data_IF_079820830225
#
_entry.id   IF_079820830225
#
_cell.length_a   1.000
_cell.length_b   1.000
_cell.length_c   1.000
_cell.angle_alpha   90.00
_cell.angle_beta   90.00
_cell.angle_gamma   90.00
#
_symmetry.space_group_name_H-M   'P 1'
#
loop_
_entity.id
_entity.type
_entity.pdbx_description
1 polymer ?
#
# COMPACT_ATOMS: atom_id res chain seq x y z
N UNK A 1 -3.62 13.56 20.86
CA UNK A 1 -2.83 13.14 19.29
C UNK A 1 -3.45 13.73 18.49
N UNK A 2 -2.86 13.90 17.15
CA UNK A 2 -3.77 14.21 15.99
C UNK A 2 -3.88 12.89 15.66
N UNK A 3 -5.74 12.99 15.08
CA UNK A 3 -5.49 11.19 14.43
C UNK A 3 -5.40 11.33 13.19
N UNK A 4 -4.59 10.53 12.53
CA UNK A 4 -3.79 10.43 11.41
C UNK A 4 -5.10 9.90 10.06
N UNK A 5 -5.48 10.96 9.94
CA UNK A 5 -6.54 10.69 8.98
C UNK A 5 -6.68 11.89 8.55
N UNK A 6 -6.59 12.00 7.16
CA UNK A 6 -5.77 13.64 6.31
C UNK A 6 -6.95 14.82 6.32
N UNK A 7 -7.01 15.82 6.44
CA UNK A 7 -8.23 16.41 6.38
C UNK A 7 -8.62 16.85 4.63
N UNK A 8 -9.73 16.46 4.52
CA UNK A 8 -10.70 17.10 3.67
C UNK A 8 -10.39 18.77 3.00
N UNK A 9 -10.29 19.54 2.36
CA UNK A 9 -10.00 20.72 1.95
C UNK A 9 -11.47 20.89 1.62
N UNK A 10 -11.96 20.66 0.73
CA UNK A 10 -13.29 20.96 -0.69
C UNK A 10 -13.21 19.43 -1.57
N UNK A 11 -14.47 19.43 -1.51
CA UNK A 11 -15.09 18.74 -2.31
C UNK A 11 -16.63 18.76 -3.39
N UNK A 12 -16.19 18.64 -4.83
CA UNK A 12 -17.30 18.93 -5.41
C UNK A 12 -17.12 18.72 -7.02
N UNK A 13 -17.78 19.24 -8.24
CA UNK A 13 -17.13 19.11 -9.13
C UNK A 13 -16.56 19.81 -9.90
N UNK A 14 -16.05 19.83 -10.96
CA UNK A 14 -15.47 20.89 -11.80
C UNK A 14 -15.51 20.21 -13.06
N UNK A 15 -16.23 20.84 -14.06
CA UNK A 15 -16.19 20.10 -15.15
C UNK A 15 -17.03 18.79 -15.41
N UNK A 16 -16.23 17.76 -16.16
CA UNK A 16 -16.58 16.73 -16.36
C UNK A 16 -16.27 15.83 -15.09
N UNK A 17 -15.46 16.30 -13.81
CA UNK A 17 -14.81 15.66 -12.84
C UNK A 17 -15.23 15.82 -11.47
N UNK A 18 -14.92 14.65 -10.73
CA UNK A 18 -15.84 14.68 -9.44
C UNK A 18 -13.98 15.28 -8.88
N UNK A 19 -13.96 16.12 -7.96
CA UNK A 19 -12.59 16.63 -7.46
C UNK A 19 -12.60 16.48 -5.85
N UNK A 20 -11.41 16.30 -5.09
CA UNK A 20 -11.50 16.23 -3.58
C UNK A 20 -9.91 17.08 -3.64
N UNK A 21 -10.02 17.84 -2.57
CA UNK A 21 -8.75 17.93 -2.33
C UNK A 21 -8.59 18.00 -0.97
N UNK A 22 -7.76 17.48 -0.27
CA UNK A 22 -7.54 16.99 0.83
C UNK A 22 -5.47 17.35 1.41
N UNK A 23 -5.43 16.84 2.34
CA UNK A 23 -3.99 17.39 3.49
C UNK A 23 -2.49 16.48 2.54
N UNK A 24 -2.10 17.46 1.93
CA UNK A 24 -0.88 16.06 1.30
C UNK A 24 -0.38 15.76 1.83
N UNK A 25 0.30 14.53 1.68
CA UNK A 25 0.88 13.39 3.09
C UNK A 25 2.48 13.45 2.22
N UNK A 26 3.44 12.84 3.37
CA UNK A 26 4.48 12.27 2.76
C UNK A 26 4.25 11.04 2.12
N UNK A 27 5.55 10.45 1.31
CA UNK A 27 5.71 8.61 0.65
C UNK A 27 4.96 8.12 1.94
N UNK A 28 4.44 7.07 1.03
CA UNK A 28 3.71 5.74 1.37
C UNK A 28 4.93 4.87 2.16
N UNK A 29 4.29 3.58 2.61
CA UNK A 29 4.86 2.64 3.68
C UNK A 29 5.79 1.74 2.30
N UNK A 30 4.53 1.89 1.51
CA UNK A 30 5.37 1.21 -0.14
C UNK A 30 6.68 2.01 -0.66
N UNK A 31 6.71 2.98 -0.77
CA UNK A 31 7.51 3.84 -1.13
C UNK A 31 8.88 3.70 -0.22
N UNK A 32 8.71 4.27 0.92
CA UNK A 32 9.63 3.45 2.08
C UNK A 32 10.22 2.69 2.03
N UNK A 33 9.45 1.35 2.04
CA UNK A 33 9.80 0.25 2.14
C UNK A 33 10.84 -0.56 0.69
N UNK A 34 10.36 0.43 -0.58
CA UNK A 34 11.45 -0.12 -1.26
C UNK A 34 12.79 0.82 -1.63
N UNK A 35 12.59 2.23 -0.72
CA UNK A 35 13.64 3.09 -0.05
C UNK A 35 14.73 2.12 0.90
N UNK A 36 14.20 1.66 1.55
CA UNK A 36 14.47 0.55 2.81
C UNK A 36 15.04 -0.61 2.09
N UNK A 37 15.50 -0.69 0.82
CA UNK A 37 15.56 -2.40 0.39
C UNK A 37 14.78 -3.19 0.36
N UNK A 38 14.14 -2.83 0.01
CA UNK A 38 12.30 -3.70 0.49
C UNK A 38 12.58 -4.97 1.81
N UNK A 39 13.28 -4.42 3.14
CA UNK A 39 13.20 -4.69 4.36
C UNK A 39 12.74 -3.99 5.51
N UNK A 40 12.09 -3.85 6.36
CA UNK A 40 12.10 -3.45 7.61
C UNK A 40 13.05 -3.86 8.34
N UNK A 41 13.33 -3.52 9.69
CA UNK A 41 13.62 -4.01 10.92
C UNK A 41 12.63 -4.40 11.58
N UNK A 42 13.09 -5.25 12.55
CA UNK A 42 11.69 -5.75 13.90
C UNK A 42 11.14 -4.43 14.55
N UNK A 43 12.60 -3.25 14.96
CA UNK A 43 11.85 -1.71 15.15
C UNK A 43 11.17 -1.26 14.25
N UNK A 44 10.97 -1.08 13.28
CA UNK A 44 10.58 -0.34 12.63
C UNK A 44 9.23 -1.20 12.52
N UNK A 45 9.05 -2.24 12.20
CA UNK A 45 7.53 -3.20 11.68
C UNK A 45 6.89 -2.96 12.78
N UNK A 46 7.69 -3.14 14.26
CA UNK A 46 6.64 -2.83 15.60
C UNK A 46 6.05 -1.94 16.07
N UNK A 47 6.80 -0.12 15.29
CA UNK A 47 6.62 1.16 15.63
C UNK A 47 5.39 1.12 14.89
N UNK A 48 5.24 0.62 13.52
CA UNK A 48 4.30 0.82 12.91
C UNK A 48 2.63 -0.02 13.00
N UNK A 49 3.18 -1.68 13.44
CA UNK A 49 2.00 -2.27 14.47
C UNK A 49 1.13 -1.19 15.23
N UNK A 50 1.61 -0.56 16.20
CA UNK A 50 1.15 -0.04 17.14
C UNK A 50 0.01 0.82 15.99
N UNK A 51 0.77 2.03 15.85
CA UNK A 51 -0.17 2.95 14.77
C UNK A 51 -0.89 2.24 14.19
N UNK A 52 -0.72 1.45 13.19
CA UNK A 52 -1.68 0.67 12.47
C UNK A 52 -2.70 -0.01 12.58
N UNK A 53 -2.87 -0.38 14.40
CA UNK A 53 -3.95 -1.08 14.39
C UNK A 53 -4.97 -0.15 15.30
N UNK A 54 -4.12 0.82 15.77
CA UNK A 54 -4.86 2.02 16.46
C UNK A 54 -5.53 2.68 15.26
N UNK A 55 -5.15 3.03 13.97
CA UNK A 55 -5.75 3.68 12.91
C UNK A 55 -7.54 2.93 12.72
N UNK A 56 -7.09 1.48 12.39
CA UNK A 56 -8.44 0.41 12.76
C UNK A 56 -8.95 0.39 13.43
N UNK A 57 -8.54 0.52 14.64
CA UNK A 57 -9.74 0.74 15.74
C UNK A 57 -10.51 1.67 15.38
N UNK A 58 -9.82 3.00 14.91
CA UNK A 58 -10.53 4.21 15.21
C UNK A 58 -11.25 4.27 13.99
N UNK A 59 -11.45 3.93 12.55
CA UNK A 59 -11.97 3.68 11.80
C UNK A 59 -13.31 2.58 11.87
N UNK A 60 -12.99 1.85 12.86
CA UNK A 60 -14.01 0.62 13.63
C UNK A 60 -15.08 1.32 14.42
N UNK A 61 -14.12 2.01 14.91
CA UNK A 61 -15.21 2.90 16.19
C UNK A 61 -16.29 3.91 15.38
N UNK A 62 -15.91 3.92 14.09
CA UNK A 62 -17.06 5.01 13.53
C UNK A 62 -17.59 4.22 12.70
N UNK A 63 -18.00 2.73 13.22
CA UNK A 63 -19.07 1.57 12.25
C UNK A 63 -18.49 1.42 10.94
N UNK A 64 -17.11 1.77 10.02
CA UNK A 64 -16.88 2.21 9.13
C UNK A 64 -15.94 0.49 9.06
N UNK A 65 -15.79 -0.55 7.98
CA UNK A 65 -14.95 -0.96 7.97
C UNK A 65 -13.90 -0.79 6.91
N UNK A 66 -12.43 -0.68 6.86
CA UNK A 66 -12.01 0.01 6.14
C UNK A 66 -11.94 -0.73 4.93
N UNK A 67 -12.09 -1.97 5.08
CA UNK A 67 -11.73 -2.97 3.71
C UNK A 67 -10.86 -3.13 2.62
N UNK A 68 -10.06 -2.38 2.93
CA UNK A 68 -8.87 -2.09 1.82
C UNK A 68 -7.29 -2.08 2.49
N UNK A 69 -7.04 -3.00 3.97
CA UNK A 69 -5.74 -2.88 4.33
C UNK A 69 -4.82 -3.78 3.72
N UNK A 70 -4.34 -3.07 2.50
CA UNK A 70 -3.35 -4.00 1.48
C UNK A 70 -2.26 -2.93 0.72
N UNK A 71 -1.00 -3.62 0.77
CA UNK A 71 -0.26 -2.78 -0.11
C UNK A 71 -1.25 -2.44 -1.75
N UNK A 72 -1.55 -3.64 -2.06
CA UNK A 72 -2.33 -3.29 -3.68
C UNK A 72 -3.94 -3.95 -3.76
N UNK A 73 -5.12 -3.61 -3.16
CA UNK A 73 -6.37 -4.01 -2.97
C UNK A 73 -6.48 -5.13 -3.57
N UNK A 74 -6.30 -6.63 -2.58
CA UNK A 74 -6.87 -7.84 -2.74
C UNK A 74 -8.39 -7.91 -2.37
N UNK A 75 -9.39 -8.13 -3.18
CA UNK A 75 -10.98 -8.44 -3.41
C UNK A 75 -10.49 -10.12 -2.91
N UNK A 76 -11.07 -10.28 -2.08
CA UNK A 76 -11.19 -11.96 -1.46
C UNK A 76 -12.59 -11.94 -1.68
N UNK A 77 -12.98 -13.47 -2.29
CA UNK A 77 -14.19 -13.64 -2.14
C UNK A 77 -14.75 -14.07 -4.16
N UNK A 78 -14.96 -14.89 -4.51
CA UNK A 78 -15.80 -15.35 -6.13
C UNK A 78 -17.12 -16.23 -5.28
N UNK A 79 -17.61 -16.29 -3.73
CA UNK A 79 -18.66 -15.95 -2.92
C UNK A 79 -19.18 -14.52 -2.76
N UNK A 80 -19.99 -13.94 -2.26
CA UNK A 80 -20.21 -12.91 -1.50
C UNK A 80 -19.94 -13.38 -0.14
N UNK A 81 -18.99 -13.28 0.79
CA UNK A 81 -18.64 -13.22 2.02
C UNK A 81 -18.37 -11.63 2.09
N UNK A 82 -19.42 -11.18 2.92
CA UNK A 82 -19.01 -9.71 3.70
C UNK A 82 -17.85 -9.99 4.15
N UNK A 83 -17.26 -8.38 4.39
CA UNK A 83 -15.87 -8.09 5.19
C UNK A 83 -16.51 -7.28 6.67
N UNK A 84 -15.62 -7.77 7.42
CA UNK A 84 -15.83 -7.87 8.58
C UNK A 84 -14.81 -7.07 9.10
N UNK A 85 -14.72 -6.65 10.80
CA UNK A 85 -13.96 -5.85 11.79
C UNK A 85 -12.23 -6.68 12.04
N UNK A 86 -12.56 -8.41 11.77
CA UNK A 86 -11.49 -9.10 11.94
C UNK A 86 -10.49 -9.12 10.38
N UNK A 87 -11.16 -8.94 9.21
CA UNK A 87 -10.73 -9.20 7.78
C UNK A 87 -10.10 -8.03 8.08
N UNK A 88 -9.69 -6.79 8.26
CA UNK A 88 -8.89 -5.63 7.92
C UNK A 88 -8.26 -5.99 9.20
N UNK A 89 -8.28 -6.96 9.91
CA UNK A 89 -6.78 -6.87 11.55
C UNK A 89 -6.03 -8.17 11.03
N UNK A 90 -6.80 -9.10 10.03
CA UNK A 90 -6.20 -10.59 9.40
C UNK A 90 -5.13 -9.67 8.17
N UNK A 91 -5.73 -9.00 7.60
CA UNK A 91 -5.27 -8.56 6.54
C UNK A 91 -3.93 -7.37 6.89
N UNK A 92 -3.63 -6.43 8.20
CA UNK A 92 -2.90 -5.88 8.60
C UNK A 92 -1.85 -7.02 9.12
N UNK A 93 -1.98 -7.77 9.26
CA UNK A 93 -1.01 -8.98 10.02
C UNK A 93 -0.17 -9.64 8.73
N UNK A 94 -0.93 -9.89 7.60
CA UNK A 94 -0.02 -9.91 5.99
C UNK A 94 0.69 -9.20 6.34
N UNK A 95 0.30 -7.61 6.07
CA UNK A 95 1.06 -6.30 5.76
C UNK A 95 2.15 -6.09 6.95
N UNK A 96 1.95 -6.44 8.13
CA UNK A 96 2.96 -6.78 8.77
C UNK A 96 4.57 -7.44 8.53
N UNK A 97 3.63 -9.37 8.24
CA UNK A 97 4.29 -10.12 8.08
C UNK A 97 5.39 -9.81 6.52
N UNK A 98 4.55 -8.97 5.27
CA UNK A 98 5.28 -8.88 4.00
C UNK A 98 6.52 -8.24 4.54
N UNK A 99 6.22 -6.91 5.27
CA UNK A 99 7.40 -5.98 5.98
C UNK A 99 8.50 -6.98 6.28
N UNK A 100 8.55 -7.65 7.23
CA UNK A 100 9.37 -8.83 7.79
C UNK A 100 9.78 -9.46 7.26
N UNK A 101 9.11 -10.04 5.54
CA UNK A 101 9.74 -10.94 4.55
C UNK A 101 10.54 -10.87 3.28
N UNK A 102 9.87 -9.07 3.15
CA UNK A 102 9.82 -8.82 1.70
C UNK A 102 8.90 -9.17 0.86
N UNK A 103 8.89 -10.16 0.45
CA UNK A 103 7.65 -10.99 -0.10
C UNK A 103 6.80 -12.14 0.48
N UNK A 104 5.66 -12.23 0.06
CA UNK A 104 4.63 -12.97 0.73
C UNK A 104 4.62 -14.28 0.06
N UNK A 105 3.85 -15.52 0.24
CA UNK A 105 3.99 -16.89 -0.61
C UNK A 105 3.03 -16.85 -1.47
N UNK A 106 2.18 -16.30 -1.60
CA UNK A 106 1.27 -16.22 -3.01
C UNK A 106 1.11 -14.37 -3.62
N UNK A 107 2.60 -13.68 -3.78
CA UNK A 107 3.22 -13.13 -4.66
C UNK A 107 3.48 -13.74 -5.84
N UNK A 108 3.36 -13.06 -7.33
CA UNK A 108 4.35 -13.36 -8.85
C UNK A 108 3.07 -14.68 -9.16
N UNK A 109 2.25 -15.22 -8.59
CA UNK A 109 1.09 -16.00 -8.83
C UNK A 109 0.86 -16.05 -10.23
N UNK A 110 0.73 -16.14 -11.40
CA UNK A 110 0.39 -16.17 -12.75
C UNK A 110 -1.02 -17.15 -12.95
N UNK A 111 -1.46 -16.23 -13.65
CA UNK A 111 -2.89 -16.78 -13.95
C UNK A 111 -3.43 -15.86 -15.46
N UNK A 112 -4.09 -16.53 -16.43
CA UNK A 112 -4.83 -16.15 -17.21
C UNK A 112 -5.59 -15.48 -17.23
N UNK A 113 -6.83 -14.91 -16.06
CA UNK A 113 -7.52 -14.03 -15.86
C UNK A 113 -7.67 -13.20 -14.55
N UNK A 114 -8.30 -12.62 -13.39
CA UNK A 114 -8.26 -12.23 -12.98
C UNK A 114 -8.68 -12.56 -11.92
N UNK A 115 -10.08 -13.03 -11.95
CA UNK A 115 -10.85 -14.08 -11.65
C UNK A 115 -9.52 -15.54 -10.75
N UNK A 116 -8.82 -16.38 -11.49
CA UNK A 116 -8.03 -16.76 -11.44
C UNK A 116 -7.02 -16.69 -10.72
N UNK A 117 -6.20 -15.36 -11.04
CA UNK A 117 -5.20 -15.15 -10.26
C UNK A 117 -5.91 -14.45 -8.51
N UNK A 118 -6.99 -14.51 -8.45
CA UNK A 118 -7.51 -13.90 -6.71
C UNK A 118 -8.22 -15.53 -6.23
N UNK A 119 -8.56 -16.33 -6.95
CA UNK A 119 -8.73 -18.02 -6.77
C UNK A 119 -7.40 -18.65 -6.33
N UNK A 120 -6.35 -18.20 -6.94
CA UNK A 120 -4.72 -19.17 -6.72
C UNK A 120 -4.54 -18.62 -5.90
N UNK A 121 -3.92 -17.44 -5.48
CA UNK A 121 -4.07 -16.47 -4.01
C UNK A 121 -4.96 -17.14 -3.16
N UNK A 122 -5.81 -16.67 -3.02
CA UNK A 122 -7.00 -17.42 -1.75
C UNK A 122 -6.19 -18.09 -1.27
N UNK A 123 -6.41 -19.67 -2.22
CA UNK A 123 -5.96 -21.07 -2.01
C UNK A 123 -4.57 -20.95 -1.45
N UNK A 124 -3.33 -20.16 -1.80
CA UNK A 124 -2.34 -20.57 -1.55
C UNK A 124 -2.31 -19.50 -0.24
N UNK A 125 -3.16 -18.16 0.65
CA UNK A 125 -2.87 -18.22 1.49
C UNK A 125 -3.99 -19.17 2.45
N UNK A 126 -4.98 -20.26 2.36
CA UNK A 126 -5.42 -21.14 3.06
C UNK A 126 -4.48 -22.04 3.29
N UNK A 127 -3.58 -22.73 2.14
CA UNK A 127 -3.22 -24.13 2.44
C UNK A 127 -1.76 -23.58 2.96
N UNK A 128 -1.23 -22.21 3.33
CA UNK A 128 -0.12 -21.90 4.23
C UNK A 128 -0.39 -21.82 5.44
N UNK A 129 -0.09 -22.38 6.55
CA UNK A 129 -0.16 -22.88 7.74
C UNK A 129 0.67 -20.82 8.36
N UNK A 130 -0.03 -20.76 9.45
CA UNK A 130 0.65 -19.20 9.89
C UNK A 130 1.92 -19.79 10.77
N UNK A 131 2.25 -20.68 11.37
CA UNK A 131 3.48 -20.78 11.80
C UNK A 131 4.44 -21.32 10.51
N UNK A 132 4.28 -21.52 9.65
CA UNK A 132 5.04 -21.20 8.10
C UNK A 132 5.55 -20.20 7.58
N UNK A 133 4.48 -19.56 7.40
CA UNK A 133 4.22 -17.88 7.26
C UNK A 133 5.22 -17.28 8.33
N UNK A 134 5.20 -17.72 9.67
CA UNK A 134 5.79 -16.90 10.81
C UNK A 134 7.35 -17.18 11.07
N UNK A 135 7.97 -18.51 10.50
CA UNK A 135 8.69 -18.98 10.67
C UNK A 135 10.04 -17.98 10.69
N UNK A 136 10.61 -18.31 12.13
CA UNK A 136 12.19 -17.15 11.79
C UNK A 136 11.81 -15.54 12.76
N UNK A 137 10.58 -15.62 12.77
CA UNK A 137 10.19 -14.07 13.29
C UNK A 137 9.64 -14.14 14.67
N UNK A 138 9.21 -13.47 15.60
CA UNK A 138 8.65 -13.63 17.06
C UNK A 138 7.78 -14.21 16.82
N UNK A 139 6.88 -15.21 17.89
CA UNK A 139 5.86 -15.68 18.01
C UNK A 139 4.54 -15.10 17.98
N UNK A 140 4.39 -13.48 18.41
CA UNK A 140 3.49 -12.32 18.86
C UNK A 140 2.98 -12.24 17.22
N UNK A 141 3.67 -12.67 15.76
CA UNK A 141 2.89 -12.44 14.75
C UNK A 141 2.29 -13.66 14.29
N UNK A 142 2.97 -14.82 14.98
CA UNK A 142 1.94 -16.08 14.52
C UNK A 142 0.69 -16.14 15.50
N UNK A 143 0.61 -15.40 17.31
CA UNK A 143 0.26 -15.22 17.80
C UNK A 143 -1.06 -14.17 17.55
N UNK A 144 -0.93 -12.69 16.91
CA UNK A 144 -1.51 -11.67 16.06
C UNK A 144 -2.56 -12.23 15.04
N UNK A 145 -1.74 -13.11 14.10
CA UNK A 145 -2.73 -13.51 12.92
C UNK A 145 -3.78 -14.78 13.74
N UNK A 146 -3.66 -16.05 14.35
CA UNK A 146 -4.11 -16.58 14.96
C UNK A 146 -5.24 -16.46 15.95
N UNK A 147 -5.49 -14.91 16.79
CA UNK A 147 -6.57 -14.60 17.21
C UNK A 147 -7.22 -13.98 16.07
N UNK A 148 -6.60 -13.01 15.03
CA UNK A 148 -7.49 -12.69 14.26
C UNK A 148 -8.44 -13.66 13.11
N UNK A 149 -7.73 -14.91 13.08
CA UNK A 149 -8.50 -15.78 12.46
C UNK A 149 -9.99 -16.48 13.81
N UNK A 150 -9.41 -16.22 14.23
CA UNK A 150 -10.44 -16.73 15.65
C UNK A 150 -11.74 -16.37 15.78
N UNK A 151 -11.53 -15.11 15.97
CA UNK A 151 -12.62 -13.73 15.84
C UNK A 151 -13.85 -14.27 15.04
N UNK A 152 -14.92 -13.81 15.59
CA UNK A 152 -16.14 -14.20 14.86
C UNK A 152 -16.51 -12.90 13.58
N UNK A 153 -17.63 -13.09 13.19
CA UNK A 153 -17.81 -12.33 12.26
C UNK A 153 -18.20 -11.06 13.06
N UNK A 154 -19.32 -11.08 13.86
CA UNK A 154 -19.32 -10.29 14.25
C UNK A 154 -18.84 -9.59 16.07
N UNK A 155 -17.82 -10.27 15.74
CA UNK A 155 -16.97 -10.26 17.21
C UNK A 155 -16.49 -8.48 17.45
N UNK A 156 -16.05 -7.92 18.35
CA UNK A 156 -15.32 -7.18 18.60
C UNK A 156 -14.17 -7.25 19.49
N UNK A 157 -12.76 -7.00 18.19
CA UNK A 157 -11.72 -7.34 18.51
C UNK A 157 -11.23 -7.02 19.85
N UNK A 158 -10.60 -7.33 20.47
CA UNK A 158 -9.20 -6.48 21.33
C UNK A 158 -8.24 -6.18 20.89
N UNK A 159 -7.93 -4.68 20.47
CA UNK A 159 -6.78 -3.77 19.70
C UNK A 159 -5.98 -3.24 20.94
N UNK A 160 -6.41 -3.51 22.45
CA UNK A 160 -5.59 -3.43 23.09
C UNK A 160 -4.36 -4.28 23.58
N UNK A 161 -4.78 -5.88 23.43
CA UNK A 161 -4.46 -7.24 23.46
C UNK A 161 -3.68 -6.95 22.27
N UNK A 162 -3.83 -6.70 21.20
CA UNK A 162 -3.27 -6.72 20.13
C UNK A 162 -1.76 -5.75 19.87
N UNK A 163 -2.16 -4.32 20.71
CA UNK A 163 -0.84 -3.60 20.60
C UNK A 163 -0.30 -4.30 21.85
N UNK A 164 -0.49 -4.51 22.92
CA UNK A 164 -0.26 -4.71 24.29
C UNK A 164 1.26 -6.00 24.15
N UNK A 165 0.89 -6.86 22.82
CA UNK A 165 1.27 -8.20 22.48
C UNK A 165 2.77 -7.85 21.61
N UNK A 166 2.85 -6.46 20.58
CA UNK A 166 3.85 -5.83 20.34
C UNK A 166 4.55 -4.94 21.20
N UNK A 167 3.61 -4.04 22.37
CA UNK A 167 4.23 -3.74 22.98
C UNK A 167 5.71 -4.66 23.86
N UNK A 168 5.21 -5.56 24.31
CA UNK A 168 6.06 -6.48 25.51
C UNK A 168 6.71 -7.07 24.23
N UNK A 169 6.87 -7.21 23.19
CA UNK A 169 7.74 -7.69 22.29
C UNK A 169 8.91 -6.46 22.04
N UNK A 170 8.77 -5.65 22.01
CA UNK A 170 9.47 -4.30 21.61
C UNK A 170 10.07 -3.97 22.88
N UNK A 171 9.57 -3.82 23.94
CA UNK A 171 10.38 -3.52 25.29
C UNK A 171 11.55 -4.76 25.70
N UNK A 172 10.84 -6.11 25.59
CA UNK A 172 12.02 -7.35 25.49
C UNK A 172 13.03 -7.51 24.54
N UNK A 173 13.02 -6.44 23.89
CA UNK A 173 14.32 -6.54 22.58
C UNK A 173 15.07 -5.53 23.14
N UNK A 174 14.18 -4.66 23.95
CA UNK A 174 15.39 -3.36 24.55
C UNK A 174 15.23 -2.08 23.63
N UNK A 175 14.12 -1.85 22.92
CA UNK A 175 13.99 -1.23 22.06
C UNK A 175 13.36 0.42 22.44
N UNK A 176 13.73 1.44 22.44
CA UNK A 176 13.11 2.61 22.52
C UNK A 176 11.97 2.97 21.62
N UNK A 177 11.24 3.98 22.51
CA UNK A 177 10.03 4.69 21.58
C UNK A 177 10.39 5.74 21.32
N UNK A 178 11.63 6.21 20.29
CA UNK A 178 11.94 7.47 19.57
C UNK A 178 11.72 7.87 18.52
N UNK A 179 10.50 7.09 17.93
CA UNK A 179 10.26 7.39 16.77
C UNK A 179 11.35 7.40 15.41
N UNK A 180 12.59 7.02 15.85
CA UNK A 180 13.71 6.84 14.36
C UNK A 180 13.52 5.21 13.64
N UNK A 181 13.05 5.36 12.86
CA UNK A 181 13.08 4.46 11.50
C UNK A 181 13.74 3.80 10.79
N UNK A 182 13.40 2.97 10.37
CA UNK A 182 14.79 2.47 9.07
C UNK A 182 15.22 3.44 7.91
N UNK A 183 14.17 4.56 7.15
CA UNK A 183 14.61 5.78 6.44
C UNK A 183 15.11 6.95 7.04
N UNK A 184 14.94 6.78 8.19
CA UNK A 184 15.83 8.09 9.14
C UNK A 184 17.07 7.81 8.93
N UNK A 185 17.60 6.40 9.75
CA UNK A 185 19.21 6.37 9.46
C UNK A 185 20.06 6.47 8.04
N UNK A 186 18.51 5.59 6.96
CA UNK A 186 19.15 5.71 5.40
C UNK A 186 19.70 6.79 5.07
N UNK A 187 18.81 8.19 5.27
CA UNK A 187 18.73 9.52 5.25
C UNK A 187 19.98 10.13 5.77
N UNK A 188 20.49 9.86 6.92
CA UNK A 188 21.24 10.58 7.37
C UNK A 188 23.10 10.34 7.09
N UNK A 189 22.80 8.41 6.68
CA UNK A 189 24.00 8.28 5.71
C UNK A 189 23.93 8.77 4.23
N UNK A 190 23.14 8.99 3.78
CA UNK A 190 22.91 9.62 2.50
C UNK A 190 23.25 10.88 2.56
N UNK A 191 23.05 11.77 3.42
CA UNK A 191 23.79 13.10 3.39
C UNK A 191 25.01 13.34 3.81
N UNK A 192 25.64 12.30 5.03
CA UNK A 192 26.86 12.06 5.18
C UNK A 192 28.19 11.59 3.73
N UNK A 193 27.02 11.19 2.76
CA UNK A 193 28.14 10.10 1.91
C UNK A 193 28.48 11.14 0.51
N UNK A 194 27.26 12.34 0.64
CA UNK A 194 27.15 13.41 -0.02
C UNK A 194 28.35 14.69 0.16
N UNK A 195 27.58 14.93 1.64
CA UNK A 195 29.09 15.67 2.04
C UNK A 195 30.29 15.67 1.85
N UNK A 196 30.69 14.45 1.96
CA UNK A 196 32.03 13.35 1.96
C UNK A 196 32.88 13.58 0.08
N UNK A 197 31.63 13.04 -0.34
CA UNK A 197 32.23 13.13 -1.68
C UNK A 197 32.22 14.34 -2.50
N UNK A 198 31.41 15.17 -1.97
CA UNK A 198 31.70 16.62 -2.42
C UNK A 198 32.71 17.07 -1.52
N UNK A 199 33.08 16.86 -0.31
CA UNK A 199 35.04 17.38 0.35
C UNK A 199 35.85 16.88 -0.79
N UNK A 200 35.72 15.49 -1.17
CA UNK A 200 36.68 14.77 -2.01
C UNK A 200 37.24 15.26 -3.29
N UNK A 201 36.01 15.81 -4.08
CA UNK A 201 35.55 16.51 -4.95
C UNK A 201 36.73 18.06 -5.17
N UNK A 202 35.92 18.51 -4.14
CA UNK A 202 36.64 19.95 -3.73
C UNK A 202 38.28 19.87 -3.59
N UNK A 203 38.63 18.81 -2.85
CA UNK A 203 39.64 18.66 -2.22
C UNK A 203 40.70 18.13 -3.92
N UNK A 204 40.24 17.34 -4.75
CA UNK A 204 40.62 16.77 -6.18
C UNK A 204 40.71 18.12 -6.89
N UNK A 205 39.81 19.03 -6.89
CA UNK A 205 39.89 20.21 -7.88
C UNK A 205 41.01 21.41 -7.62
N UNK A 206 41.06 21.51 -6.13
CA UNK A 206 42.08 22.29 -5.54
C UNK A 206 43.48 21.84 -5.60
N UNK A 207 43.57 20.20 -6.02
CA UNK A 207 44.97 19.97 -6.11
C UNK A 207 45.27 20.14 -7.35
N UNK A 208 44.50 19.65 -8.50
CA UNK A 208 44.50 20.38 -9.70
C UNK A 208 45.14 21.60 -10.37
N UNK A 209 44.10 22.56 -9.24
CA UNK A 209 44.81 23.86 -9.12
C UNK A 209 46.03 24.24 -9.08
N UNK A 210 46.56 23.50 -7.77
CA UNK A 210 48.04 23.69 -7.29
C UNK A 210 49.00 23.07 -8.46
N UNK A 211 48.41 21.47 -8.91
CA UNK A 211 49.32 20.99 -9.97
C UNK A 211 49.69 21.79 -10.78
N UNK A 212 49.20 22.46 -11.37
CA UNK A 212 48.95 23.47 -12.93
C UNK A 212 49.85 24.64 -12.68
N UNK A 213 50.13 25.25 -11.19
CA UNK A 213 50.55 26.12 -10.92
C UNK A 213 52.03 25.85 -10.70
N UNK A 214 52.55 24.90 -11.11
CA UNK A 214 53.97 24.75 -10.27
C UNK A 214 55.23 24.27 -11.91
N UNK A 215 54.30 24.52 -13.04
CA UNK A 215 55.28 23.96 -14.47
C UNK A 215 56.47 25.37 -14.15
N UNK A 216 57.84 25.13 -14.38
CA UNK A 216 58.82 25.68 -14.58
C UNK A 216 59.12 26.41 -16.13
N UNK A 217 58.97 27.20 -16.70
CA UNK A 217 59.15 28.07 -17.70
C UNK A 217 61.11 27.98 -18.00
N UNK A 218 60.93 27.11 -19.37
CA UNK A 218 62.35 27.22 -19.99
C UNK A 218 63.13 26.21 -20.45
N UNK A 219 62.92 25.82 -21.57
CA UNK A 219 64.14 24.95 -22.44
C UNK A 219 63.50 24.99 -23.89
N UNK A 220 64.34 25.50 -24.85
CA UNK A 220 63.90 24.80 -26.65
C UNK A 220 64.96 23.82 -26.67
N UNK A 221 65.02 23.02 -27.61
CA UNK A 221 65.35 22.10 -27.51
C UNK A 221 65.27 20.24 -28.82
N UNK A 222 66.07 20.38 -29.96
CA UNK A 222 65.73 19.31 -31.13
C UNK A 222 66.87 19.53 -31.74
N UNK A 223 67.32 18.07 -32.51
CA UNK A 223 66.08 17.09 -33.01
C UNK A 223 67.38 16.04 -32.35
N UNK A 224 67.90 15.11 -32.69
CA UNK A 224 67.50 14.28 -33.84
C UNK A 224 68.19 12.36 -33.75
N UNK A 225 66.97 11.63 -34.65
CA UNK A 225 67.55 9.95 -34.66
C UNK A 225 68.36 9.12 -33.59
N UNK A 226 68.00 7.95 -34.12
CA UNK A 226 67.59 7.32 -35.08
C UNK A 226 67.81 5.85 -35.01
N UNK A 227 66.57 5.10 -35.30
CA UNK A 227 66.41 3.55 -34.95
C UNK A 227 65.02 2.96 -36.16
N UNK A 228 65.60 1.75 -37.00
CA UNK A 228 64.60 1.14 -38.05
C UNK A 228 64.91 -0.54 -38.15
N UNK A 229 63.90 -1.24 -38.09
CA UNK A 229 63.39 -1.43 -39.02
C UNK A 229 62.32 -2.61 -38.77
N UNK A 230 60.33 -2.77 -39.20
CA UNK A 230 59.82 -3.60 -39.85
C UNK A 230 59.56 -4.81 -38.39
N UNK A 231 57.89 -5.11 -39.00
CA UNK A 231 57.23 -6.01 -38.43
C UNK A 231 56.16 -6.42 -38.36
N UNK A 232 54.99 -6.09 -39.18
CA UNK A 232 53.65 -6.49 -39.64
C UNK A 232 52.84 -6.59 -39.05
N UNK A 233 51.84 -6.45 -39.76
CA UNK A 233 50.14 -7.27 -39.47
C UNK A 233 49.11 -6.70 -37.69
N UNK A 234 48.40 -6.10 -38.20
CA UNK A 234 46.63 -5.89 -38.14
C UNK A 234 46.08 -6.75 -37.11
N UNK A 235 45.81 -5.72 -36.02
CA UNK A 235 44.49 -6.44 -35.92
C UNK A 235 44.06 -5.17 -34.51
N UNK A 236 42.69 -4.41 -35.15
CA UNK A 236 42.16 -3.25 -34.49
C UNK A 236 41.13 -3.83 -33.14
N UNK A 237 40.95 -2.94 -32.09
CA UNK A 237 40.41 -2.72 -30.95
C UNK A 237 39.67 -0.86 -30.23
N UNK A 238 39.12 -0.71 -29.95
CA UNK A 238 38.69 0.59 -29.54
C UNK A 238 39.02 1.03 -28.37
N UNK A 239 39.42 2.40 -28.30
CA UNK A 239 39.15 2.65 -26.82
C UNK A 239 38.33 3.27 -25.97
N UNK A 240 37.78 3.06 -25.01
CA UNK A 240 36.55 3.07 -23.63
C UNK A 240 35.97 4.92 -23.88
N UNK A 241 34.56 4.70 -24.07
CA UNK A 241 33.70 5.68 -23.92
C UNK A 241 33.34 5.83 -22.38
N UNK A 242 33.85 7.47 -21.89
CA UNK A 242 33.45 8.75 -20.88
C UNK A 242 31.77 8.64 -21.26
N UNK A 243 31.13 8.31 -19.75
CA UNK A 243 29.58 8.91 -20.15
C UNK A 243 28.98 10.60 -19.95
N UNK A 244 29.00 10.93 -20.97
CA UNK A 244 28.35 12.42 -20.76
C UNK A 244 27.47 13.16 -19.46
N UNK A 245 27.69 13.61 -19.31
CA UNK A 245 26.35 14.33 -18.31
C UNK A 245 25.46 14.83 -19.02
N UNK A 246 24.16 13.99 -19.02
CA UNK A 246 22.96 14.63 -19.17
C UNK A 246 21.94 15.07 -17.89
N UNK A 247 21.60 16.41 -18.43
CA UNK A 247 21.02 17.22 -17.47
C UNK A 247 19.32 16.59 -17.81
N UNK A 248 18.34 15.71 -16.96
CA UNK A 248 17.09 15.60 -16.93
C UNK A 248 16.55 16.39 -16.27
N UNK A 249 15.51 16.79 -16.88
CA UNK A 249 14.38 18.12 -16.53
C UNK A 249 13.35 16.98 -15.55
N UNK A 250 13.01 17.39 -14.19
CA UNK A 250 11.87 16.67 -13.75
C UNK A 250 10.28 17.43 -14.42
N UNK A 251 9.87 15.53 -14.09
CA UNK A 251 8.80 15.85 -14.74
C UNK A 251 7.51 15.23 -13.69
N UNK A 252 7.00 16.24 -13.08
CA UNK A 252 5.67 15.70 -12.12
C UNK A 252 4.83 14.91 -12.58
N UNK A 253 5.06 13.70 -11.82
CA UNK A 253 4.10 12.57 -11.92
C UNK A 253 2.78 13.19 -11.24
N UNK A 254 1.91 13.92 -11.57
CA UNK A 254 0.10 14.12 -11.93
C UNK A 254 -0.65 12.37 -11.64
N UNK A 255 -0.77 12.25 -10.92
CA UNK A 255 -1.42 10.95 -10.66
C UNK A 255 -3.08 10.97 -10.80
N UNK A 256 -3.43 10.63 -11.62
CA UNK A 256 -5.01 11.07 -11.89
C UNK A 256 -5.79 9.46 -11.74
N UNK A 257 -6.59 9.76 -10.81
CA UNK A 257 -7.59 8.64 -10.10
C UNK A 257 -8.35 8.72 -11.34
N UNK A 258 -8.47 7.86 -12.16
CA UNK A 258 -9.74 7.33 -13.24
C UNK A 258 -10.89 6.44 -12.27
N UNK A 259 -11.37 7.20 -11.79
CA UNK A 259 -12.61 6.75 -11.77
C UNK A 259 -13.72 5.98 -12.81
N UNK A 260 -14.03 5.06 -12.73
CA UNK A 260 -14.66 4.19 -13.98
C UNK A 260 -16.35 4.28 -13.44
N UNK A 261 -16.31 4.75 -14.76
CA UNK A 261 -17.84 5.32 -14.95
C UNK A 261 -18.82 3.68 -14.96
N UNK A 262 -19.75 3.76 -14.15
CA UNK A 262 -20.63 2.61 -14.17
C UNK A 262 -21.53 2.60 -15.83
N UNK A 263 -21.32 1.74 -16.05
CA UNK A 263 -22.70 1.08 -17.22
C UNK A 263 -23.65 1.48 -16.75
N UNK A 264 -24.65 1.58 -17.93
CA UNK A 264 -26.30 1.97 -17.80
C UNK A 264 -27.35 0.61 -16.96
N UNK A 265 -28.09 1.00 -15.86
CA UNK A 265 -29.12 -0.40 -15.94
C UNK A 265 -29.62 -0.61 -17.06
N UNK A 266 -29.42 -1.91 -17.38
CA UNK A 266 -30.39 -2.75 -18.11
C UNK A 266 -31.36 -3.38 -17.75
N UNK A 267 -32.88 -2.66 -17.77
CA UNK A 267 -34.20 -3.76 -18.01
C UNK A 267 -34.36 -4.80 -18.40
N UNK A 268 -34.07 -5.72 -18.00
CA UNK A 268 -34.16 -7.29 -18.58
C UNK A 268 -35.77 -6.85 -18.77
N UNK A 269 -36.44 -6.91 -19.98
CA UNK A 269 -37.90 -8.00 -19.95
C UNK A 269 -37.75 -9.49 -20.13
N UNK A 270 -38.41 -10.11 -19.55
CA UNK A 270 -38.71 -11.92 -19.73
C UNK A 270 -40.44 -12.02 -19.67
N UNK A 271 -40.36 -12.43 -20.88
CA UNK A 271 -42.12 -12.72 -21.37
C UNK A 271 -42.57 -13.75 -20.49
N UNK A 272 -44.04 -13.54 -20.54
CA UNK A 272 -45.26 -14.42 -20.77
C UNK A 272 -45.11 -15.75 -20.74
N UNK A 273 -45.77 -16.50 -19.18
CA UNK A 273 -46.61 -17.28 -19.40
C UNK A 273 -47.79 -16.87 -18.80
N UNK A 274 -49.10 -16.63 -19.70
CA UNK A 274 -50.25 -16.30 -19.35
C UNK A 274 -51.28 -17.13 -19.16
N UNK A 275 -52.58 -16.49 -18.80
CA UNK A 275 -54.00 -16.80 -18.80
C UNK A 275 -54.88 -15.55 -18.53
N UNK A 276 -55.93 -15.74 -19.43
CA UNK A 276 -57.45 -15.11 -19.21
C UNK A 276 -57.95 -15.33 -17.29
N UNK A 277 -58.75 -13.76 -17.82
CA UNK A 277 -59.82 -13.28 -18.02
C UNK A 277 -60.22 -12.15 -17.38
N UNK A 278 -60.87 -11.49 -18.52
CA UNK A 278 -62.17 -10.19 -18.13
C UNK A 278 -62.14 -9.42 -16.74
N UNK A 279 -62.53 -8.24 -17.70
CA UNK A 279 -62.78 -6.89 -16.79
C UNK A 279 -64.17 -6.41 -16.92
N UNK A 280 -65.07 -6.11 -15.65
CA UNK A 280 -66.21 -5.33 -15.65
C UNK A 280 -66.18 -4.54 -14.32
N UNK A 281 -65.98 -3.39 -14.00
CA UNK A 281 -66.25 -1.93 -14.41
C UNK A 281 -67.40 -2.10 -13.54
N UNK A 282 -67.20 -0.68 -12.15
CA UNK A 282 -67.96 0.23 -11.53
C UNK A 282 -69.75 0.09 -11.89
N UNK A 283 -70.38 0.21 -10.48
CA UNK A 283 -71.40 1.16 -10.28
C UNK A 283 -72.29 1.15 -9.15
N UNK A 284 -72.47 2.10 -8.49
CA UNK A 284 -73.91 2.29 -7.89
C UNK A 284 -73.12 2.17 -6.12
N UNK A 285 -73.43 3.55 -5.83
CA UNK A 285 -73.30 3.54 -3.83
C UNK A 285 -74.84 3.81 -3.77
N UNK A 286 -75.21 3.23 -2.64
CA UNK A 286 -76.84 3.75 -1.78
C UNK A 286 -76.49 3.72 -0.02
N UNK A 287 -77.06 4.98 0.27
CA UNK A 287 -77.34 4.72 2.01
C UNK A 287 -78.39 5.18 2.61
N UNK A 288 -77.98 4.31 3.76
CA UNK A 288 -79.49 5.00 4.62
C UNK A 288 -79.21 4.09 6.00
N UNK A 289 -78.31 4.40 6.81
CA UNK A 289 -78.83 5.23 7.82
C UNK A 289 -80.26 4.65 8.94
N UNK A 290 -79.63 3.65 9.93
CA UNK A 290 -80.11 3.62 11.38
C UNK A 290 -81.64 3.07 12.00
N UNK A 291 -81.82 2.76 12.82
CA UNK A 291 -81.53 1.70 14.01
C UNK A 291 -82.45 1.11 15.24
N UNK A 292 -81.88 -0.09 15.52
CA UNK A 292 -82.81 0.11 17.07
C UNK A 292 -81.70 -1.33 17.62
N UNK A 293 -81.91 -1.52 18.92
CA UNK A 293 -82.10 -2.73 19.72
C UNK A 293 -80.78 -2.89 21.08
N UNK A 294 -81.46 -2.49 21.95
CA UNK A 294 -80.66 -2.99 23.27
C UNK A 294 -81.02 -4.53 23.74
N UNK A 295 -79.45 -4.58 24.22
CA UNK A 295 -79.78 -5.77 25.74
C UNK A 295 -78.00 -5.85 25.43
N UNK A 296 -77.11 -6.04 26.19
CA UNK A 296 -77.23 -6.03 27.83
C UNK A 296 -76.95 -7.36 28.16
N UNK A 297 -75.71 -8.49 28.17
CA UNK A 297 -74.94 -9.20 29.25
C UNK A 297 -73.36 -9.27 29.34
N UNK A 298 -73.03 -9.32 30.22
CA UNK A 298 -71.66 -9.52 30.42
C UNK A 298 -71.25 -10.48 31.58
N UNK A 299 -69.93 -11.24 31.63
CA UNK A 299 -69.22 -12.09 31.63
C UNK A 299 -69.03 -13.31 32.36
N UNK A 300 -68.65 -14.34 32.09
CA UNK A 300 -67.84 -15.13 32.22
C UNK A 300 -67.37 -16.19 31.68
#
# INVERSE_FOLDING_TARGET
MKVGIPTIKWCGAEGDYNVMVMELLGPSLEDLFNFCSRKFSLKTVLLLADQMISRIEYIHSKNFIHRDVKPDNFLMGLGKKEQSRRDDLESLGYVLMYFNLGSLPWQGLKAATKRQKYERISEKKMSTPIEVLCKGYPSEFATYLNFCRSLRFDDKPDYSYLRQLFRNLFHRQGFSYDYVFDWNMLKFGANRAAEDAERERRAGEDRLRQGQARAPAGARGIPSASGRARGAQDAAAPTPLTPTSHTGMERERKVSMRLHRGAPVNISSSDLTGRQDSRMSTSQALSRVTPSGLQSAAPR
#
